data_IF_578685780206
#
_entry.id   IF_578685780206
#
_cell.length_a   1.000
_cell.length_b   1.000
_cell.length_c   1.000
_cell.angle_alpha   90.00
_cell.angle_beta   90.00
_cell.angle_gamma   90.00
#
_symmetry.space_group_name_H-M   'P 1'
#
loop_
_entity.id
_entity.type
_entity.pdbx_description
1 polymer ?
#
# COMPACT_ATOMS: atom_id res chain seq x y z
N UNK A 1 -26.42 25.23 16.56
CA UNK A 1 -25.01 25.17 15.52
C UNK A 1 -24.76 23.96 14.64
N UNK A 2 -25.37 23.04 15.07
CA UNK A 2 -25.10 21.25 14.28
C UNK A 2 -26.58 21.50 13.40
N UNK A 3 -27.34 21.57 14.15
CA UNK A 3 -29.08 21.94 13.05
C UNK A 3 -28.90 23.05 12.00
N UNK A 4 -27.81 24.20 12.35
CA UNK A 4 -28.06 24.80 10.93
C UNK A 4 -27.18 24.87 10.04
N UNK A 5 -25.95 23.84 10.43
CA UNK A 5 -25.42 22.95 9.75
C UNK A 5 -25.67 21.95 8.60
N UNK A 6 -26.32 21.27 9.60
CA UNK A 6 -27.34 20.22 9.07
C UNK A 6 -28.17 20.57 7.67
N UNK A 7 -28.74 21.85 8.08
CA UNK A 7 -29.43 22.22 7.33
C UNK A 7 -29.44 22.71 6.00
N UNK A 8 -27.97 23.60 6.28
CA UNK A 8 -27.51 24.54 4.88
C UNK A 8 -26.70 23.65 4.48
N UNK A 9 -25.94 22.48 4.68
CA UNK A 9 -25.14 21.41 4.03
C UNK A 9 -26.11 20.25 3.35
N UNK A 10 -27.36 20.37 3.86
CA UNK A 10 -28.63 19.20 2.88
C UNK A 10 -29.01 19.97 1.72
N UNK A 11 -29.48 21.48 1.77
CA UNK A 11 -29.60 22.44 0.88
C UNK A 11 -28.75 22.33 0.10
N UNK A 12 -27.28 22.83 0.06
CA UNK A 12 -26.31 22.37 -0.48
C UNK A 12 -26.03 21.51 -1.55
N UNK A 13 -26.11 20.17 -1.12
CA UNK A 13 -26.01 19.18 -1.70
C UNK A 13 -26.91 18.60 -1.85
N UNK A 14 -27.99 19.17 -1.93
CA UNK A 14 -29.25 18.08 -2.34
C UNK A 14 -29.12 16.38 -2.68
N UNK A 15 -28.64 15.94 -2.09
CA UNK A 15 -28.73 14.52 -2.55
C UNK A 15 -29.49 13.55 -1.46
N UNK A 16 -30.62 13.06 -2.43
CA UNK A 16 -31.17 11.88 -1.93
C UNK A 16 -31.49 11.19 -3.19
N UNK A 17 -30.37 10.22 -3.95
CA UNK A 17 -30.95 9.42 -5.03
C UNK A 17 -30.01 9.41 -6.17
N UNK A 18 -29.88 8.81 -7.24
CA UNK A 18 -29.22 8.24 -7.85
C UNK A 18 -29.32 9.15 -9.32
N UNK A 19 -30.07 10.52 -9.11
CA UNK A 19 -30.28 11.40 -10.55
C UNK A 19 -29.45 12.42 -9.72
N UNK A 20 -28.90 13.44 -10.78
CA UNK A 20 -28.48 14.99 -10.54
C UNK A 20 -29.79 15.88 -10.09
N UNK A 21 -29.55 16.42 -8.73
CA UNK A 21 -30.34 17.24 -8.61
C UNK A 21 -30.38 18.13 -9.89
N UNK A 22 -31.97 19.02 -9.67
CA UNK A 22 -32.04 19.98 -10.50
C UNK A 22 -31.10 21.38 -10.05
N UNK A 23 -30.89 21.72 -11.53
CA UNK A 23 -30.20 23.03 -10.86
C UNK A 23 -30.56 23.90 -10.17
N UNK A 24 -30.44 24.69 -8.97
CA UNK A 24 -31.00 26.10 -8.86
C UNK A 24 -31.71 27.21 -9.19
N UNK A 25 -32.32 27.47 -9.05
CA UNK A 25 -33.41 28.88 -9.24
C UNK A 25 -32.04 30.07 -8.65
N UNK A 26 -31.79 31.45 -8.56
CA UNK A 26 -31.41 31.82 -8.20
C UNK A 26 -32.02 32.79 -7.32
N UNK A 27 -33.44 32.39 -6.72
CA UNK A 27 -34.17 33.12 -5.95
C UNK A 27 -33.55 32.18 -4.61
N UNK A 28 -33.35 30.82 -5.12
CA UNK A 28 -32.88 29.71 -4.29
C UNK A 28 -31.36 29.62 -3.57
N UNK A 29 -30.72 30.02 -4.51
CA UNK A 29 -29.01 30.53 -4.49
C UNK A 29 -29.33 31.86 -3.38
N UNK A 30 -29.98 32.98 -3.26
CA UNK A 30 -29.97 34.20 -2.99
C UNK A 30 -30.41 33.73 -1.01
N UNK A 31 -31.27 32.82 -0.90
CA UNK A 31 -31.69 32.28 0.21
C UNK A 31 -30.22 31.63 0.90
N UNK A 32 -30.09 30.62 0.06
CA UNK A 32 -29.03 30.28 0.52
C UNK A 32 -27.80 31.29 0.82
N UNK A 33 -27.55 32.14 0.17
CA UNK A 33 -26.38 33.08 0.02
C UNK A 33 -26.37 33.94 1.91
N UNK A 34 -28.02 34.02 1.94
CA UNK A 34 -28.05 34.76 3.14
C UNK A 34 -28.30 34.09 3.78
N UNK A 35 -28.79 32.78 4.28
CA UNK A 35 -28.35 31.58 5.28
C UNK A 35 -26.87 31.23 5.79
N UNK A 36 -26.34 31.17 4.29
CA UNK A 36 -25.41 31.17 4.92
C UNK A 36 -23.72 31.90 5.68
N UNK A 37 -24.13 33.33 5.32
CA UNK A 37 -23.81 34.73 6.01
C UNK A 37 -24.57 34.47 7.48
N UNK A 38 -25.99 34.19 7.88
CA UNK A 38 -26.28 34.09 8.99
C UNK A 38 -25.88 32.56 9.74
N UNK A 39 -25.11 31.92 9.35
CA UNK A 39 -24.53 30.61 9.82
C UNK A 39 -23.03 30.84 9.99
N UNK A 40 -22.21 31.68 9.29
CA UNK A 40 -21.05 32.08 10.16
C UNK A 40 -20.86 32.77 10.92
N UNK A 41 -22.22 34.07 10.88
CA UNK A 41 -22.19 35.49 12.13
C UNK A 41 -23.02 34.67 13.10
N UNK A 42 -23.88 34.34 12.88
CA UNK A 42 -24.06 34.37 14.29
C UNK A 42 -24.05 32.56 14.99
N UNK A 43 -23.61 31.64 14.32
CA UNK A 43 -23.24 30.71 15.10
C UNK A 43 -22.02 30.28 14.77
N UNK A 44 -20.73 30.42 14.31
CA UNK A 44 -19.53 29.49 13.75
C UNK A 44 -18.35 31.22 14.79
N UNK A 45 -18.91 32.46 14.29
CA UNK A 45 -17.93 33.17 15.08
C UNK A 45 -18.17 33.51 16.37
N UNK A 46 -19.29 33.17 17.20
CA UNK A 46 -19.21 33.82 18.36
C UNK A 46 -18.73 32.00 19.10
N UNK A 47 -19.05 30.93 18.64
CA UNK A 47 -18.97 29.38 19.20
C UNK A 47 -17.61 29.42 19.16
N UNK A 48 -16.99 29.75 17.92
CA UNK A 48 -14.96 29.38 17.95
C UNK A 48 -14.02 30.16 17.55
N UNK A 49 -14.94 31.69 17.31
CA UNK A 49 -14.24 32.81 17.15
C UNK A 49 -14.24 32.98 15.97
N UNK A 50 -13.39 33.98 15.61
CA UNK A 50 -12.95 34.24 13.75
C UNK A 50 -12.70 33.63 13.16
N UNK A 51 -12.42 32.81 12.51
CA UNK A 51 -11.89 31.99 11.45
C UNK A 51 -11.89 32.49 10.23
N UNK A 52 -10.71 33.03 10.09
CA UNK A 52 -10.61 33.45 8.41
C UNK A 52 -9.94 32.80 7.70
N UNK A 53 -10.48 31.43 7.23
CA UNK A 53 -10.23 30.31 6.03
C UNK A 53 -10.64 31.06 4.83
N UNK A 54 -9.89 30.27 3.49
CA UNK A 54 -10.19 30.57 2.37
C UNK A 54 -11.80 29.48 2.18
N UNK A 55 -12.30 28.44 2.49
CA UNK A 55 -13.25 27.73 3.01
C UNK A 55 -14.34 29.04 3.73
N UNK A 56 -14.60 29.57 4.61
CA UNK A 56 -15.16 31.05 4.94
C UNK A 56 -15.31 31.96 4.10
N UNK A 57 -14.41 32.34 3.38
CA UNK A 57 -14.33 33.52 2.65
C UNK A 57 -15.27 32.92 1.60
N UNK A 58 -14.85 31.71 1.00
CA UNK A 58 -15.89 31.16 0.00
C UNK A 58 -17.22 31.03 -0.22
N UNK A 59 -17.66 30.41 1.18
CA UNK A 59 -18.98 30.11 1.52
C UNK A 59 -19.57 31.63 1.64
N UNK A 60 -19.21 32.84 2.24
CA UNK A 60 -19.40 34.19 2.54
C UNK A 60 -19.71 35.12 1.25
N UNK A 61 -19.07 35.18 0.31
CA UNK A 61 -19.07 35.60 -0.76
C UNK A 61 -18.86 34.86 -2.51
N UNK A 62 -19.01 33.66 -2.29
CA UNK A 62 -18.42 33.12 -4.28
C UNK A 62 -19.92 32.02 -3.73
N UNK A 63 -20.76 32.34 -2.95
CA UNK A 63 -21.97 31.22 -3.04
C UNK A 63 -22.71 31.45 -4.56
N UNK A 64 -22.97 32.73 -4.70
CA UNK A 64 -24.11 33.29 -5.63
C UNK A 64 -23.66 32.81 -7.45
N UNK A 65 -22.41 33.42 -7.12
CA UNK A 65 -21.50 32.79 -8.58
C UNK A 65 -21.03 31.44 -8.84
N UNK A 66 -20.38 30.69 -7.84
CA UNK A 66 -21.18 29.32 -7.60
C UNK A 66 -22.18 28.71 -8.67
N UNK A 67 -23.16 29.01 -8.04
CA UNK A 67 -24.28 28.59 -8.06
C UNK A 67 -24.80 28.97 -9.94
N UNK A 68 -24.57 30.49 -10.24
CA UNK A 68 -24.69 31.16 -11.76
C UNK A 68 -23.48 30.21 -12.18
N UNK A 69 -22.61 29.58 -12.05
CA UNK A 69 -21.25 28.77 -13.26
C UNK A 69 -21.98 27.63 -13.07
N UNK A 70 -22.73 26.69 -11.97
CA UNK A 70 -22.57 25.79 -12.08
C UNK A 70 -24.09 24.81 -12.22
N UNK A 71 -24.86 26.24 -11.82
CA UNK A 71 -26.26 26.04 -11.62
C UNK A 71 -26.22 25.03 -9.86
N UNK A 72 -25.81 24.44 -9.80
CA UNK A 72 -25.70 23.68 -8.36
C UNK A 72 -24.05 23.24 -8.03
N UNK A 73 -23.95 23.53 -6.62
CA UNK A 73 -22.44 23.89 -6.14
C UNK A 73 -22.38 21.81 -6.01
N UNK A 74 -23.54 21.10 -6.19
CA UNK A 74 -23.04 19.67 -5.76
C UNK A 74 -22.25 19.36 -7.35
N UNK A 75 -22.63 20.28 -8.50
CA UNK A 75 -22.16 19.54 -9.70
C UNK A 75 -20.55 20.00 -9.80
N UNK A 76 -20.15 20.63 -8.89
CA UNK A 76 -18.74 20.97 -8.73
C UNK A 76 -18.36 20.02 -7.94
N UNK A 77 -18.99 19.23 -7.48
CA UNK A 77 -17.99 18.12 -6.07
C UNK A 77 -17.49 17.14 -6.82
N UNK A 78 -16.21 17.08 -6.04
CA UNK A 78 -14.92 16.81 -6.89
C UNK A 78 -14.88 15.26 -5.73
N UNK A 79 -16.24 14.74 -5.26
CA UNK A 79 -15.83 13.35 -4.13
C UNK A 79 -16.30 12.11 -5.34
N UNK A 80 -17.06 12.35 -6.25
CA UNK A 80 -17.13 11.14 -6.93
C UNK A 80 -15.92 10.88 -7.34
N UNK A 81 -15.15 11.99 -8.16
CA UNK A 81 -13.70 11.69 -8.83
C UNK A 81 -12.85 11.23 -7.81
N UNK A 82 -12.63 11.78 -6.53
CA UNK A 82 -11.76 11.29 -5.30
C UNK A 82 -12.14 9.87 -4.71
N UNK A 83 -13.78 9.47 -4.87
CA UNK A 83 -13.75 8.07 -4.42
C UNK A 83 -13.34 7.11 -5.87
N UNK A 84 -13.34 7.26 -7.30
CA UNK A 84 -12.76 6.98 -8.57
C UNK A 84 -11.06 6.43 -8.31
N UNK A 85 -10.51 7.87 -7.84
CA UNK A 85 -8.96 7.81 -7.19
C UNK A 85 -8.76 7.11 -6.34
N UNK A 86 -9.77 6.68 -5.49
CA UNK A 86 -9.08 5.30 -4.19
C UNK A 86 -9.47 4.07 -4.51
N UNK A 87 -10.44 3.87 -5.91
CA UNK A 87 -10.14 2.37 -6.51
C UNK A 87 -8.81 2.74 -7.90
N UNK A 88 -8.83 3.87 -8.16
CA UNK A 88 -7.64 3.74 -9.02
C UNK A 88 -6.06 4.00 -8.71
N UNK A 89 -6.01 4.39 -7.64
CA UNK A 89 -4.70 4.25 -6.58
C UNK A 89 -3.93 3.68 -6.63
N UNK A 90 -4.43 2.34 -6.26
CA UNK A 90 -3.73 1.20 -5.94
C UNK A 90 -3.04 0.81 -7.06
N UNK A 91 -3.82 0.94 -8.19
CA UNK A 91 -3.38 0.39 -9.73
C UNK A 91 -2.21 1.52 -10.39
N UNK A 92 -2.29 2.95 -10.39
CA UNK A 92 -1.34 3.96 -10.32
C UNK A 92 -0.21 3.72 -9.70
N UNK A 93 -0.09 3.05 -8.20
CA UNK A 93 1.28 2.58 -7.42
C UNK A 93 1.81 1.98 -8.33
N UNK A 94 0.97 0.77 -9.09
CA UNK A 94 1.42 -0.11 -9.69
C UNK A 94 2.23 -0.18 -11.03
N UNK A 95 1.75 1.09 -11.66
CA UNK A 95 2.51 1.79 -12.78
C UNK A 95 4.37 1.77 -13.10
N UNK A 96 4.44 1.62 -13.70
CA UNK A 96 6.35 2.40 -13.92
C UNK A 96 6.18 3.99 -13.65
N UNK A 97 5.21 4.59 -13.60
CA UNK A 97 4.36 6.26 -13.38
C UNK A 97 5.70 6.80 -14.43
N UNK A 98 5.85 6.90 -15.52
CA UNK A 98 6.54 6.83 -16.43
C UNK A 98 4.93 7.90 -17.34
N UNK A 99 5.64 8.88 -17.60
CA UNK A 99 4.70 10.39 -18.23
C UNK A 99 3.91 9.82 -19.66
N UNK A 100 4.82 9.02 -20.11
CA UNK A 100 4.31 8.21 -21.47
C UNK A 100 3.40 6.81 -21.69
N UNK A 101 3.33 6.36 -20.59
CA UNK A 101 3.56 4.86 -20.38
C UNK A 101 2.15 4.67 -19.15
N UNK A 102 2.22 5.35 -18.12
CA UNK A 102 1.30 5.16 -16.73
C UNK A 102 -0.41 5.06 -17.82
N UNK A 103 -0.78 5.81 -18.08
CA UNK A 103 -2.03 5.64 -18.51
C UNK A 103 -2.90 4.32 -18.93
N UNK A 104 -1.69 4.43 -20.04
CA UNK A 104 -2.12 2.66 -20.71
C UNK A 104 -2.12 1.65 -20.10
N UNK A 105 -1.12 1.65 -19.24
CA UNK A 105 -0.96 0.51 -17.74
C UNK A 105 -1.99 0.74 -16.80
N UNK A 106 -2.51 2.08 -16.37
CA UNK A 106 -3.41 2.56 -15.30
C UNK A 106 -5.04 1.81 -16.06
N UNK A 107 -5.20 1.93 -17.19
CA UNK A 107 -6.31 1.44 -18.25
C UNK A 107 -6.36 0.03 -17.96
N UNK A 108 -5.35 -0.44 -18.56
CA UNK A 108 -4.89 -1.89 -19.05
C UNK A 108 -5.62 -2.76 -17.25
N UNK A 109 -5.12 -2.30 -16.26
CA UNK A 109 -5.15 -3.19 -14.57
C UNK A 109 -6.57 -2.84 -14.53
N UNK A 110 -6.70 -1.44 -14.36
CA UNK A 110 -8.11 -1.26 -13.59
C UNK A 110 -9.22 -2.08 -14.49
N UNK A 111 -9.10 -2.12 -16.10
CA UNK A 111 -9.93 -3.01 -17.18
C UNK A 111 -10.50 -4.32 -16.76
N UNK A 112 -9.06 -4.55 -16.73
CA UNK A 112 -8.53 -6.53 -16.23
C UNK A 112 -9.61 -6.61 -15.06
N UNK A 113 -9.09 -5.98 -14.08
CA UNK A 113 -9.41 -6.09 -12.32
C UNK A 113 -11.61 -5.29 -12.20
N UNK A 114 -11.70 -5.14 -13.20
CA UNK A 114 -13.27 -4.53 -12.86
C UNK A 114 -14.27 -5.66 -13.53
N UNK A 115 -13.58 -6.21 -14.61
CA UNK A 115 -14.26 -7.55 -15.47
C UNK A 115 -14.39 -8.53 -14.58
N UNK A 116 -13.34 -9.09 -13.81
CA UNK A 116 -13.20 -10.33 -12.67
C UNK A 116 -13.79 -9.67 -11.86
N UNK A 117 -13.97 -8.48 -11.18
CA UNK A 117 -14.71 -8.09 -9.81
C UNK A 117 -16.32 -8.32 -10.41
N UNK A 118 -16.54 -7.72 -11.52
CA UNK A 118 -18.03 -7.50 -12.23
C UNK A 118 -18.67 -8.85 -12.56
N UNK A 119 -17.46 -10.14 -12.86
CA UNK A 119 -18.08 -11.56 -13.02
C UNK A 119 -18.13 -12.11 -11.74
N UNK A 120 -17.32 -11.85 -10.63
CA UNK A 120 -17.71 -12.63 -9.37
C UNK A 120 -18.88 -11.82 -8.96
N UNK A 121 -19.62 -10.49 -9.21
CA UNK A 121 -20.47 -10.37 -8.70
C UNK A 121 -21.83 -10.80 -9.33
N UNK A 122 -21.72 -11.26 -10.82
CA UNK A 122 -22.67 -11.41 -11.01
C UNK A 122 -22.91 -13.35 -10.80
N UNK A 123 -21.78 -13.94 -10.03
CA UNK A 123 -21.24 -15.46 -9.92
C UNK A 123 -22.55 -15.54 -8.36
N UNK A 124 -22.28 -14.50 -7.48
CA UNK A 124 -22.19 -14.36 -6.31
C UNK A 124 -24.38 -13.80 -6.32
N UNK A 125 -24.64 -13.21 -7.62
CA UNK A 125 -25.67 -13.02 -7.62
C UNK A 125 -26.63 -14.03 -7.93
N UNK A 126 -26.68 -15.00 -8.80
CA UNK A 126 -26.73 -15.74 -9.23
C UNK A 126 -26.74 -17.12 -8.16
N UNK A 127 -25.66 -16.84 -7.35
CA UNK A 127 -26.01 -18.05 -6.55
C UNK A 127 -26.84 -18.01 -5.25
N UNK A 128 -26.57 -16.13 -5.22
CA UNK A 128 -28.12 -16.10 -4.21
C UNK A 128 -29.32 -16.17 -4.46
N UNK A 129 -29.97 -16.23 -6.53
CA UNK A 129 -30.91 -16.62 -6.45
C UNK A 129 -31.25 -17.85 -6.58
N UNK A 130 -30.61 -18.79 -6.56
CA UNK A 130 -30.56 -20.08 -6.19
C UNK A 130 -30.72 -20.92 -5.03
N UNK A 131 -30.67 -20.03 -3.84
CA UNK A 131 -31.02 -20.72 -3.10
C UNK A 131 -32.25 -19.90 -2.60
N UNK A 132 -33.02 -21.18 -1.29
CA UNK A 132 -34.24 -20.26 -1.02
C UNK A 132 -34.22 -19.28 0.01
N UNK A 133 -35.15 -17.69 0.11
CA UNK A 133 -35.12 -17.31 0.91
C UNK A 133 -35.28 -17.74 2.71
N UNK A 134 -33.93 -17.58 3.05
CA UNK A 134 -34.30 -18.01 4.46
C UNK A 134 -34.88 -16.48 5.59
N UNK A 135 -35.77 -17.22 5.81
CA UNK A 135 -36.91 -16.58 6.47
C UNK A 135 -36.13 -15.47 7.55
N UNK A 136 -37.14 -14.18 7.36
CA UNK A 136 -36.22 -12.92 7.63
C UNK A 136 -36.13 -13.04 9.53
N UNK A 137 -35.21 -13.35 10.08
CA UNK A 137 -34.99 -12.77 11.45
C UNK A 137 -34.76 -11.35 11.18
N UNK A 138 -35.71 -10.64 11.34
CA UNK A 138 -35.72 -9.26 11.57
C UNK A 138 -36.03 -8.59 12.24
N UNK A 139 -35.04 -8.72 13.84
CA UNK A 139 -34.46 -7.37 14.20
C UNK A 139 -33.06 -7.62 14.63
N UNK A 140 -32.76 -6.16 14.37
CA UNK A 140 -31.41 -5.95 14.66
C UNK A 140 -30.39 -4.91 13.01
N UNK A 141 -30.68 -4.15 13.31
CA UNK A 141 -30.09 -3.02 12.00
C UNK A 141 -28.81 -3.03 12.67
N UNK A 142 -27.30 -3.21 12.29
CA UNK A 142 -26.20 -2.84 12.85
C UNK A 142 -26.33 -1.62 11.69
N UNK A 143 -25.92 -0.73 12.05
CA UNK A 143 -25.12 0.73 11.54
C UNK A 143 -23.76 0.01 11.48
N UNK A 144 -23.08 0.34 10.09
CA UNK A 144 -21.92 0.56 10.21
C UNK A 144 -20.99 1.63 10.09
N UNK A 145 -20.52 1.98 11.28
CA UNK A 145 -19.67 3.30 11.31
C UNK A 145 -18.39 3.02 11.56
N UNK A 146 -17.50 3.61 10.66
CA UNK A 146 -16.15 3.71 10.93
C UNK A 146 -15.68 3.33 9.26
N UNK A 147 -15.59 4.35 8.50
CA UNK A 147 -14.43 4.03 7.32
C UNK A 147 -13.05 4.41 7.57
N UNK A 148 -12.25 3.56 7.09
CA UNK A 148 -10.39 3.75 7.23
C UNK A 148 -10.20 4.90 6.42
N UNK A 149 -9.70 5.77 7.19
CA UNK A 149 -9.36 7.23 6.66
C UNK A 149 -7.89 6.98 6.31
N UNK A 150 -7.43 7.00 5.20
CA UNK A 150 -6.13 6.84 4.42
C UNK A 150 -5.66 8.58 4.20
N UNK A 151 -5.87 9.26 4.67
CA UNK A 151 -5.55 10.70 4.12
C UNK A 151 -4.60 11.07 5.03
N UNK A 152 -4.55 10.58 6.21
CA UNK A 152 -3.73 11.29 7.14
C UNK A 152 -2.61 10.96 7.37
N UNK A 153 -1.98 9.76 6.66
CA UNK A 153 -0.91 9.34 6.66
C UNK A 153 0.06 9.72 5.65
N UNK A 154 -1.25 10.46 4.34
CA UNK A 154 -0.10 10.62 3.05
C UNK A 154 0.41 12.16 2.93
N UNK A 155 -0.31 13.23 3.58
CA UNK A 155 -0.08 14.34 3.41
C UNK A 155 1.07 14.73 4.26
N UNK A 156 1.76 13.84 5.39
CA UNK A 156 3.45 14.24 5.91
C UNK A 156 4.29 13.59 5.01
N UNK A 157 3.89 12.74 4.02
CA UNK A 157 5.05 11.91 2.91
C UNK A 157 4.97 12.74 2.00
N UNK A 158 4.82 14.33 1.33
CA UNK A 158 4.65 15.21 0.28
C UNK A 158 5.52 15.52 0.37
N UNK A 159 5.57 16.65 1.39
CA UNK A 159 6.40 17.47 2.00
C UNK A 159 7.88 17.99 1.29
N UNK A 160 8.35 16.79 1.78
CA UNK A 160 10.01 17.15 2.09
C UNK A 160 10.97 16.28 0.92
N UNK A 161 10.91 15.64 -0.57
CA UNK A 161 11.62 15.25 -1.64
C UNK A 161 11.26 15.58 -2.57
N UNK A 162 11.27 17.36 -2.88
CA UNK A 162 11.68 17.47 -4.14
C UNK A 162 13.25 18.81 -3.92
N UNK A 163 14.17 17.80 -4.77
CA UNK A 163 15.44 19.10 -5.15
C UNK A 163 15.64 18.92 -7.04
N UNK A 164 15.37 19.57 -7.51
CA UNK A 164 15.36 20.10 -9.00
C UNK A 164 16.23 19.44 -9.85
N UNK A 165 16.20 19.22 -10.88
CA UNK A 165 16.61 18.28 -11.53
C UNK A 165 18.02 19.42 -12.11
N UNK A 166 19.04 17.98 -12.62
CA UNK A 166 19.84 18.50 -13.70
C UNK A 166 20.11 18.01 -14.99
N UNK A 167 20.50 17.84 -15.57
CA UNK A 167 20.41 17.17 -16.97
C UNK A 167 21.58 16.82 -17.52
N UNK A 168 21.90 16.03 -18.33
CA UNK A 168 23.14 15.59 -19.12
C UNK A 168 23.48 14.14 -18.93
N UNK A 169 23.40 13.02 -19.81
CA UNK A 169 23.27 12.88 -21.19
C UNK A 169 24.10 11.76 -21.82
N UNK A 170 23.49 10.74 -22.87
CA UNK A 170 24.84 10.17 -23.40
C UNK A 170 24.03 8.59 -23.62
N UNK A 171 23.94 8.03 -24.54
CA UNK A 171 23.35 6.56 -24.79
C UNK A 171 24.67 6.09 -25.17
N UNK A 172 24.45 4.54 -24.82
CA UNK A 172 25.20 3.59 -25.18
C UNK A 172 24.33 1.99 -25.49
N UNK A 173 24.13 1.62 -26.74
CA UNK A 173 23.45 0.03 -27.16
C UNK A 173 24.61 -1.27 -26.74
N UNK A 174 24.20 -2.15 -25.67
CA UNK A 174 24.61 -3.28 -25.37
C UNK A 174 23.21 -4.28 -25.27
N UNK A 175 23.18 -5.65 -26.43
CA UNK A 175 22.27 -6.55 -26.26
C UNK A 175 22.99 -7.27 -24.88
N UNK A 176 21.64 -7.89 -24.07
CA UNK A 176 21.99 -8.81 -23.50
C UNK A 176 21.28 -8.51 -21.53
N UNK A 177 20.93 -9.38 -21.29
CA UNK A 177 19.93 -9.31 -20.02
C UNK A 177 19.19 -8.23 -19.69
N UNK A 178 17.77 -8.22 -19.03
CA UNK A 178 17.30 -7.00 -18.62
C UNK A 178 18.28 -5.92 -17.57
N UNK A 179 18.50 -4.32 -18.17
CA UNK A 179 19.06 -3.97 -17.87
C UNK A 179 18.70 -3.85 -16.56
N UNK A 180 19.52 -3.58 -15.41
CA UNK A 180 19.29 -4.03 -14.16
C UNK A 180 19.76 -2.30 -13.66
N UNK A 181 18.73 -1.57 -13.41
CA UNK A 181 18.08 0.06 -12.75
C UNK A 181 18.67 -0.52 -11.38
N UNK A 182 19.95 0.48 -11.18
CA UNK A 182 19.82 0.63 -9.43
C UNK A 182 21.69 0.80 -9.37
N UNK A 183 21.82 2.05 -8.68
CA UNK A 183 22.87 2.64 -8.38
C UNK A 183 23.61 1.71 -7.70
N UNK A 184 24.87 0.93 -7.88
CA UNK A 184 25.95 0.39 -6.90
C UNK A 184 26.63 1.01 -6.03
N UNK A 185 26.02 0.90 -4.89
CA UNK A 185 26.86 1.62 -3.75
C UNK A 185 27.91 0.25 -2.87
N UNK A 186 29.46 0.85 -2.71
CA UNK A 186 30.30 -0.33 -2.09
C UNK A 186 30.42 0.17 -0.31
N UNK A 187 30.09 -0.99 0.26
CA UNK A 187 30.33 -1.01 1.79
C UNK A 187 31.29 -1.99 1.69
N UNK A 188 32.01 -1.90 3.36
CA UNK A 188 32.34 -3.23 3.80
C UNK A 188 31.92 -3.81 4.36
N UNK A 189 32.01 -4.95 4.53
CA UNK A 189 31.03 -6.56 4.68
C UNK A 189 30.98 -5.89 6.29
N UNK A 190 31.94 -5.01 7.67
CA UNK A 190 31.81 -4.75 8.76
C UNK A 190 31.12 -3.37 8.71
N UNK A 191 30.36 -2.49 7.62
CA UNK A 191 29.20 -1.60 7.62
C UNK A 191 27.93 -2.43 7.33
N UNK A 192 28.13 -3.22 6.16
CA UNK A 192 26.84 -3.74 6.08
C UNK A 192 26.57 -4.87 7.43
N UNK A 193 26.82 -5.63 7.82
CA UNK A 193 26.92 -6.00 9.11
C UNK A 193 25.95 -5.24 10.11
N UNK A 194 26.15 -4.05 10.38
CA UNK A 194 25.94 -3.70 11.21
C UNK A 194 24.16 -3.28 10.69
N UNK A 195 24.01 -3.25 9.70
CA UNK A 195 22.23 -3.39 9.60
C UNK A 195 21.62 -4.13 10.23
N UNK A 196 20.32 -3.57 10.06
CA UNK A 196 19.15 -5.05 11.09
C UNK A 196 18.86 -5.76 10.59
N UNK A 197 19.32 -7.51 11.00
CA UNK A 197 18.83 -8.47 10.44
C UNK A 197 20.46 -9.30 9.09
N UNK A 198 21.07 -8.08 9.46
CA UNK A 198 22.56 -8.60 8.94
C UNK A 198 23.68 -8.69 9.55
N UNK A 199 23.75 -8.74 11.02
CA UNK A 199 24.60 -8.85 11.59
C UNK A 199 25.76 -10.50 11.18
N UNK A 200 25.17 -11.16 10.33
CA UNK A 200 25.91 -12.29 10.09
C UNK A 200 26.41 -12.48 8.65
N UNK A 201 26.04 -11.53 7.90
CA UNK A 201 26.51 -11.30 6.36
C UNK A 201 28.06 -11.45 6.09
N UNK A 202 29.15 -11.41 6.29
CA UNK A 202 30.18 -11.39 6.92
C UNK A 202 30.27 -13.49 6.66
N UNK A 203 29.60 -13.98 7.35
CA UNK A 203 29.82 -15.81 6.95
C UNK A 203 29.44 -16.11 5.81
N UNK A 204 28.24 -15.58 5.75
CA UNK A 204 27.24 -16.31 4.80
C UNK A 204 28.07 -15.75 3.24
N UNK A 205 28.83 -14.67 3.07
CA UNK A 205 30.11 -14.07 1.94
C UNK A 205 30.91 -14.93 1.96
N UNK A 206 31.54 -15.50 3.08
CA UNK A 206 32.46 -16.20 3.15
C UNK A 206 33.52 -14.77 3.43
N UNK A 207 33.53 -13.34 3.70
CA UNK A 207 34.16 -12.22 3.70
C UNK A 207 34.50 -11.98 5.02
N UNK A 208 35.82 -10.90 4.95
CA UNK A 208 36.34 -10.55 6.26
C UNK A 208 35.41 -9.17 6.45
N UNK A 209 35.27 -8.63 7.49
CA UNK A 209 34.54 -7.51 8.02
C UNK A 209 35.52 -5.85 6.56
N UNK A 210 36.80 -6.15 6.75
CA UNK A 210 37.45 -4.63 5.83
C UNK A 210 37.07 -5.14 4.35
N UNK A 211 36.50 -6.15 3.77
CA UNK A 211 36.31 -6.81 2.70
C UNK A 211 35.04 -5.52 2.03
N UNK A 212 35.34 -4.99 0.42
CA UNK A 212 34.48 -4.20 0.15
C UNK A 212 33.05 -5.40 -0.67
N UNK A 213 31.51 -4.93 -0.80
CA UNK A 213 31.03 -5.95 -1.16
C UNK A 213 30.00 -4.52 -1.80
N UNK A 214 29.74 -4.60 -3.58
CA UNK A 214 29.10 -3.95 -4.61
C UNK A 214 27.51 -4.46 -4.09
N UNK A 215 26.69 -3.09 -3.27
CA UNK A 215 25.26 -3.38 -2.74
C UNK A 215 24.04 -2.57 -4.05
N UNK A 216 23.18 -3.08 -3.88
CA UNK A 216 22.40 -2.47 -4.82
C UNK A 216 20.74 -1.88 -4.58
N UNK A 217 20.46 -1.30 -4.60
CA UNK A 217 18.86 -0.67 -4.26
C UNK A 217 17.83 -1.20 -4.68
N UNK A 218 18.08 -1.55 -5.96
CA UNK A 218 16.84 -2.61 -6.04
C UNK A 218 17.30 -3.44 -7.58
N UNK A 219 16.77 -4.63 -7.80
CA UNK A 219 17.08 -5.53 -9.18
C UNK A 219 15.58 -5.40 -9.69
N UNK A 220 15.95 -6.08 -11.35
CA UNK A 220 14.47 -6.62 -11.85
C UNK A 220 14.68 -8.34 -11.87
N UNK A 221 13.39 -9.02 -11.58
CA UNK A 221 13.18 -9.91 -12.06
C UNK A 221 12.55 -10.32 -13.07
N UNK A 222 12.35 -11.71 -13.73
CA UNK A 222 11.11 -12.30 -14.23
C UNK A 222 10.81 -13.06 -13.31
N UNK A 223 9.50 -12.75 -12.79
CA UNK A 223 9.01 -13.47 -11.58
C UNK A 223 8.02 -14.44 -12.33
N UNK A 224 8.10 -15.80 -11.28
CA UNK A 224 7.25 -16.97 -11.84
C UNK A 224 6.07 -17.06 -11.06
N UNK A 225 5.09 -17.67 -11.27
CA UNK A 225 3.27 -17.10 -10.27
C UNK A 225 2.83 -18.57 -11.04
N UNK A 226 1.92 -18.76 -9.88
CA UNK A 226 1.40 -19.85 -9.97
C UNK A 226 0.89 -19.98 -11.31
N UNK A 227 1.08 -21.50 -11.75
CA UNK A 227 -0.02 -21.19 -13.20
C UNK A 227 1.13 -20.99 -14.64
N UNK A 228 2.08 -20.84 -13.80
CA UNK A 228 3.45 -20.84 -15.15
C UNK A 228 4.00 -19.31 -15.81
N UNK A 229 2.27 -18.18 -15.36
CA UNK A 229 2.89 -17.13 -16.21
C UNK A 229 4.05 -16.46 -15.88
N UNK A 230 4.94 -15.87 -16.57
CA UNK A 230 5.82 -14.86 -15.77
C UNK A 230 5.56 -13.61 -16.11
N UNK A 231 5.99 -12.65 -15.27
CA UNK A 231 5.82 -11.34 -15.60
C UNK A 231 7.01 -10.39 -14.75
N UNK A 232 8.09 -9.53 -15.26
CA UNK A 232 8.72 -8.49 -14.66
C UNK A 232 8.42 -7.72 -12.97
N UNK A 233 9.39 -7.82 -12.27
CA UNK A 233 8.73 -7.36 -10.94
C UNK A 233 10.17 -6.28 -10.64
N UNK A 234 10.18 -5.70 -10.12
CA UNK A 234 10.95 -4.94 -9.21
C UNK A 234 11.26 -4.87 -7.96
N UNK A 235 12.78 -5.83 -7.36
CA UNK A 235 12.62 -5.70 -6.15
C UNK A 235 13.20 -5.05 -5.54
N UNK A 236 13.15 -4.74 -4.34
CA UNK A 236 14.00 -3.33 -3.12
C UNK A 236 14.65 -3.83 -2.05
N UNK A 237 16.09 -3.87 -1.91
CA UNK A 237 16.66 -4.06 -0.65
C UNK A 237 17.18 -2.80 -0.11
N UNK A 238 16.65 -1.25 -0.06
CA UNK A 238 17.41 -0.73 0.66
C UNK A 238 17.23 -0.15 2.16
N UNK A 239 18.40 0.12 2.47
CA UNK A 239 18.28 0.47 4.07
C UNK A 239 17.94 2.03 4.30
N UNK A 240 18.35 2.81 3.20
CA UNK A 240 17.59 4.23 3.42
C UNK A 240 17.17 4.67 1.91
N UNK A 241 15.30 4.17 1.97
CA UNK A 241 15.26 4.90 1.13
C UNK A 241 13.50 5.58 1.72
N UNK A 242 13.92 7.26 1.92
CA UNK A 242 13.61 8.40 2.11
C UNK A 242 13.73 8.51 3.73
N UNK A 243 14.70 7.92 4.21
CA UNK A 243 15.43 7.98 5.55
C UNK A 243 14.47 6.55 6.32
N UNK A 244 13.96 5.59 5.16
CA UNK A 244 13.64 4.55 6.52
C UNK A 244 14.01 3.28 5.21
N UNK A 245 13.93 2.09 5.91
CA UNK A 245 14.42 1.04 4.69
C UNK A 245 13.27 0.38 3.98
N UNK A 246 13.47 -0.06 3.20
CA UNK A 246 12.55 -0.22 2.22
C UNK A 246 13.04 -2.15 1.98
N UNK A 247 12.31 -3.14 2.47
CA UNK A 247 13.01 -4.34 2.02
C UNK A 247 11.36 -5.15 1.75
N UNK A 248 11.33 -5.97 0.32
CA UNK A 248 10.50 -6.40 -0.52
C UNK A 248 10.94 -7.59 0.28
N UNK A 249 9.67 -8.38 0.51
CA UNK A 249 9.42 -9.96 1.29
C UNK A 249 9.17 -10.91 -0.20
N UNK A 250 10.01 -11.95 -0.80
CA UNK A 250 9.75 -13.02 -1.40
C UNK A 250 9.42 -14.47 -1.00
N UNK A 251 9.14 -14.95 -2.18
CA UNK A 251 9.24 -16.28 -2.72
C UNK A 251 10.54 -17.06 -3.07
N UNK A 252 11.30 -17.53 -2.89
CA UNK A 252 12.53 -18.25 -3.53
C UNK A 252 13.15 -19.86 -3.19
N UNK A 253 13.50 -20.87 -4.03
CA UNK A 253 14.35 -21.33 -4.01
C UNK A 253 15.88 -21.70 -2.89
N UNK A 254 15.80 -22.48 -2.19
CA UNK A 254 16.52 -22.63 -1.20
C UNK A 254 17.76 -23.53 -2.07
N UNK A 255 19.05 -23.12 -1.98
CA UNK A 255 20.28 -23.85 -2.71
C UNK A 255 20.39 -25.07 -2.23
N UNK A 256 20.07 -25.60 -1.35
CA UNK A 256 20.54 -26.99 -0.63
C UNK A 256 19.83 -28.14 -0.34
N UNK A 257 18.22 -27.76 -0.77
CA UNK A 257 17.51 -28.96 0.02
C UNK A 257 16.88 -29.98 -1.25
N UNK A 258 17.22 -29.57 -2.85
CA UNK A 258 16.88 -29.98 -3.57
C UNK A 258 15.21 -30.72 -3.72
N UNK A 259 14.31 -30.32 -2.75
CA UNK A 259 12.97 -30.36 -2.75
C UNK A 259 11.91 -29.95 -3.84
N UNK A 260 12.01 -28.79 -4.38
CA UNK A 260 11.39 -27.88 -4.93
C UNK A 260 10.70 -26.79 -4.36
N UNK A 261 10.68 -27.40 -2.47
CA UNK A 261 9.79 -26.70 -2.27
C UNK A 261 10.79 -25.09 -2.30
N UNK A 262 9.91 -24.37 -2.15
CA UNK A 262 10.09 -23.03 -1.94
C UNK A 262 9.83 -22.36 -0.59
N UNK A 263 10.68 -21.35 -0.34
CA UNK A 263 10.45 -20.79 0.74
C UNK A 263 10.08 -18.90 1.28
N UNK A 264 9.93 -18.69 2.21
CA UNK A 264 10.06 -17.07 2.47
C UNK A 264 10.87 -16.51 2.84
N UNK A 265 11.58 -15.15 2.72
CA UNK A 265 12.30 -14.27 3.19
C UNK A 265 12.46 -12.92 3.07
N UNK A 266 12.95 -12.34 3.41
CA UNK A 266 12.67 -10.75 3.53
C UNK A 266 14.21 -10.21 2.97
N UNK A 267 14.14 -9.02 1.67
CA UNK A 267 15.11 -9.26 1.39
C UNK A 267 16.13 -7.67 2.34
N UNK A 268 17.01 -8.41 2.64
CA UNK A 268 18.05 -7.55 3.33
C UNK A 268 18.98 -7.13 2.61
N UNK A 269 19.68 -7.51 1.54
CA UNK A 269 20.41 -6.65 0.89
C UNK A 269 20.41 -7.52 -0.57
N UNK A 270 20.84 -6.45 -1.59
CA UNK A 270 21.19 -7.06 -2.76
C UNK A 270 22.55 -6.70 -3.05
N UNK A 271 23.06 -7.83 -3.91
CA UNK A 271 24.55 -7.56 -3.73
C UNK A 271 25.18 -8.18 -5.11
N UNK A 272 26.34 -7.54 -5.68
CA UNK A 272 27.18 -7.74 -6.74
C UNK A 272 28.60 -8.66 -6.37
N UNK A 273 28.84 -9.57 -6.45
CA UNK A 273 29.59 -10.71 -6.38
C UNK A 273 30.33 -11.42 -7.40
N UNK A 274 31.60 -11.41 -8.01
CA UNK A 274 32.23 -11.70 -8.98
C UNK A 274 31.29 -11.82 -10.53
N UNK A 275 31.10 -10.70 -10.24
CA UNK A 275 30.14 -10.48 -11.92
C UNK A 275 28.72 -10.99 -11.51
N UNK A 276 28.11 -11.74 -11.11
CA UNK A 276 26.91 -12.70 -10.20
C UNK A 276 26.16 -11.33 -9.32
N UNK A 277 24.90 -12.15 -9.40
CA UNK A 277 24.01 -11.14 -8.58
C UNK A 277 23.42 -12.21 -7.54
N UNK A 278 23.35 -11.73 -6.40
CA UNK A 278 23.06 -12.45 -5.17
C UNK A 278 21.94 -11.85 -3.93
N UNK A 279 20.93 -11.87 -3.68
CA UNK A 279 20.10 -12.01 -2.75
C UNK A 279 20.32 -12.53 -1.22
N UNK A 280 20.26 -11.30 -0.44
CA UNK A 280 20.39 -11.92 1.09
C UNK A 280 19.16 -11.39 2.05
N UNK A 281 18.61 -12.80 2.53
CA UNK A 281 17.33 -13.20 2.84
C UNK A 281 17.46 -13.18 4.46
N UNK A 282 16.26 -12.83 5.01
CA UNK A 282 16.14 -13.26 6.33
C UNK A 282 15.20 -14.32 6.02
N UNK A 283 14.93 -15.40 6.77
CA UNK A 283 14.08 -16.53 6.19
C UNK A 283 12.66 -16.32 7.20
N UNK A 284 11.72 -16.37 6.85
CA UNK A 284 10.62 -16.42 7.62
C UNK A 284 9.85 -18.46 6.96
N UNK A 285 9.96 -18.88 7.66
CA UNK A 285 9.12 -20.20 7.95
C UNK A 285 7.74 -20.45 8.48
N UNK A 286 6.91 -21.34 7.49
CA UNK A 286 5.46 -21.27 7.56
C UNK A 286 5.34 -22.24 9.12
N UNK A 287 4.09 -21.76 9.76
CA UNK A 287 3.62 -22.22 10.87
C UNK A 287 2.09 -22.39 11.10
N UNK A 288 1.70 -23.46 11.83
CA UNK A 288 0.07 -23.45 12.22
C UNK A 288 -0.56 -22.50 11.94
N UNK A 289 -1.21 -22.19 11.04
CA UNK A 289 -2.61 -21.27 11.02
C UNK A 289 -3.73 -21.51 12.29
N UNK A 290 -4.17 -19.81 12.14
CA UNK A 290 -5.45 -19.83 13.86
C UNK A 290 -6.51 -20.68 12.75
N UNK A 291 -7.15 -21.55 13.89
CA UNK A 291 -7.95 -21.91 13.60
C UNK A 291 -9.69 -20.91 13.39
N UNK A 292 -10.58 -21.14 12.28
CA UNK A 292 -11.60 -20.15 11.62
C UNK A 292 -10.87 -19.07 11.33
N UNK A 293 -9.25 -18.70 11.50
CA UNK A 293 -9.13 -17.31 10.88
C UNK A 293 -9.23 -16.84 9.04
N UNK A 294 -10.13 -15.72 8.75
CA UNK A 294 -10.35 -15.87 7.68
C UNK A 294 -9.31 -16.09 6.18
N UNK A 295 -8.35 -15.45 6.67
CA UNK A 295 -7.15 -15.84 6.11
C UNK A 295 -6.68 -17.18 5.99
N UNK A 296 -6.63 -18.31 6.75
CA UNK A 296 -6.54 -19.62 6.91
C UNK A 296 -7.15 -19.94 6.17
N UNK A 297 -8.88 -19.74 5.98
CA UNK A 297 -9.57 -20.60 5.44
C UNK A 297 -9.46 -20.25 3.71
N UNK A 298 -8.67 -18.81 3.41
CA UNK A 298 -8.61 -18.47 2.16
C UNK A 298 -7.22 -18.75 1.73
N UNK A 299 -6.42 -19.88 2.35
CA UNK A 299 -5.04 -20.76 1.72
C UNK A 299 -4.19 -19.89 2.00
N UNK A 300 -4.31 -18.49 3.02
CA UNK A 300 -3.21 -17.38 3.25
C UNK A 300 -2.14 -18.43 4.37
N UNK A 301 -0.81 -18.32 4.26
CA UNK A 301 0.07 -19.22 5.06
C UNK A 301 0.38 -18.24 5.80
N UNK A 302 0.42 -18.65 7.21
CA UNK A 302 1.18 -18.01 8.59
C UNK A 302 2.05 -18.12 8.68
N UNK A 303 3.01 -16.99 9.08
CA UNK A 303 4.73 -17.24 9.31
C UNK A 303 5.39 -16.45 10.36
N UNK A 304 6.44 -16.87 10.86
CA UNK A 304 7.67 -16.21 11.71
C UNK A 304 8.49 -16.45 11.36
N UNK A 305 9.41 -15.86 12.11
CA UNK A 305 10.69 -15.37 11.99
C UNK A 305 11.61 -16.42 12.03
N UNK A 306 12.39 -17.42 11.25
CA UNK A 306 12.92 -18.34 10.94
C UNK A 306 14.13 -18.19 12.13
N UNK A 307 14.29 -19.18 13.16
CA UNK A 307 15.63 -18.92 14.39
C UNK A 307 16.58 -20.19 14.07
N UNK A 308 17.83 -19.62 13.65
CA UNK A 308 19.11 -20.59 13.57
C UNK A 308 19.17 -21.01 14.61
N UNK A 309 19.91 -22.47 14.44
CA UNK A 309 19.88 -23.03 15.25
C UNK A 309 21.04 -22.93 16.43
N UNK A 310 22.34 -22.05 15.56
CA UNK A 310 23.20 -21.71 16.19
C UNK A 310 23.52 -20.45 17.14
N UNK A 311 22.18 -20.25 17.23
CA UNK A 311 22.16 -18.64 18.38
C UNK A 311 22.18 -17.65 17.75
N UNK A 312 22.29 -17.60 16.83
CA UNK A 312 22.31 -16.24 15.67
C UNK A 312 20.76 -15.70 15.97
N UNK A 313 20.66 -14.24 16.15
CA UNK A 313 19.82 -13.59 15.63
C UNK A 313 18.79 -13.81 14.11
N UNK A 314 19.45 -14.20 13.26
CA UNK A 314 18.43 -14.46 11.91
C UNK A 314 19.35 -15.13 11.40
N UNK A 315 18.07 -16.61 10.86
CA UNK A 315 18.69 -17.42 9.79
C UNK A 315 18.98 -16.86 8.49
N UNK A 316 19.76 -16.58 7.78
CA UNK A 316 20.08 -15.89 6.74
C UNK A 316 20.42 -16.87 5.43
N UNK A 317 19.98 -16.22 4.31
CA UNK A 317 20.35 -17.02 3.29
C UNK A 317 20.99 -16.08 2.18
N UNK A 318 21.90 -16.57 1.07
CA UNK A 318 22.64 -15.99 -0.32
C UNK A 318 22.12 -16.61 -1.13
N UNK A 319 21.47 -16.17 -1.74
CA UNK A 319 20.78 -16.93 -3.01
C UNK A 319 21.10 -16.05 -4.31
N UNK A 320 21.51 -16.91 -5.67
CA UNK A 320 21.48 -16.29 -6.97
C UNK A 320 19.66 -15.89 -7.35
N UNK A 321 20.15 -14.38 -7.94
CA UNK A 321 18.85 -13.45 -7.76
C UNK A 321 17.38 -14.26 -8.93
N UNK A 322 18.17 -15.48 -8.96
CA UNK A 322 17.25 -16.16 -10.08
C UNK A 322 16.59 -17.00 -9.69
N UNK A 323 17.35 -17.57 -8.36
CA UNK A 323 16.15 -18.46 -7.21
C UNK A 323 15.12 -17.92 -6.95
N UNK A 324 14.89 -16.27 -6.81
CA UNK A 324 14.10 -15.52 -6.60
C UNK A 324 12.64 -15.92 -7.15
N UNK A 325 11.49 -16.52 -7.00
CA UNK A 325 10.34 -17.27 -7.75
C UNK A 325 9.21 -15.50 -8.01
N UNK A 326 9.39 -15.07 -7.06
CA UNK A 326 8.49 -13.63 -6.94
C UNK A 326 8.28 -12.89 -5.42
N UNK A 327 8.03 -11.95 -5.51
CA UNK A 327 7.82 -11.17 -4.64
C UNK A 327 6.06 -11.07 -3.71
N UNK A 328 6.01 -11.50 -2.81
CA UNK A 328 5.12 -11.65 -2.02
C UNK A 328 4.63 -10.93 -1.05
N UNK A 329 3.58 -10.44 -1.05
CA UNK A 329 2.42 -9.47 0.10
C UNK A 329 2.60 -10.24 1.51
N UNK A 330 3.19 -9.69 2.99
CA UNK A 330 3.38 -10.43 3.82
C UNK A 330 3.16 -9.22 4.79
N UNK A 331 1.63 -9.38 5.49
CA UNK A 331 1.04 -8.55 6.56
C UNK A 331 1.43 -9.44 7.84
N UNK A 332 1.54 -7.97 8.92
CA UNK A 332 1.16 -8.47 10.22
C UNK A 332 0.01 -9.52 10.85
N UNK A 333 0.78 -10.38 11.69
CA UNK A 333 -0.93 -10.75 11.80
C UNK A 333 -1.57 -9.99 13.18
N UNK A 334 -2.44 -9.01 12.74
CA UNK A 334 -3.31 -8.23 14.09
C UNK A 334 -3.75 -8.94 14.75
N UNK A 335 -4.34 -10.05 14.66
CA UNK A 335 -4.99 -10.94 16.04
C UNK A 335 -3.88 -11.10 17.09
N UNK A 336 -2.78 -11.86 16.58
CA UNK A 336 -1.70 -12.01 17.27
C UNK A 336 -1.37 -10.59 17.72
N UNK A 337 -0.79 -9.76 17.57
CA UNK A 337 -0.18 -8.04 18.00
C UNK A 337 -1.49 -8.20 19.34
N UNK A 338 -2.42 -7.81 18.65
CA UNK A 338 -3.63 -7.57 19.81
C UNK A 338 -3.50 -8.12 20.92
N UNK A 339 -3.43 -9.46 20.50
CA UNK A 339 -3.34 -10.71 22.10
C UNK A 339 -2.28 -10.73 22.92
N UNK A 340 -0.73 -10.21 22.25
CA UNK A 340 0.29 -10.15 22.82
C UNK A 340 0.85 -8.52 23.21
N UNK A 341 0.35 -7.78 22.90
CA UNK A 341 0.87 -6.54 23.16
C UNK A 341 -0.22 -5.49 23.74
N UNK A 342 -1.79 -5.47 23.03
CA UNK A 342 -2.84 -5.03 23.51
C UNK A 342 -3.14 -3.98 22.49
N UNK A 343 -4.44 -3.27 22.61
CA UNK A 343 -5.08 -2.68 21.25
C UNK A 343 -5.11 -1.35 20.86
N UNK A 344 -3.76 -0.87 21.03
CA UNK A 344 -3.34 0.26 20.39
C UNK A 344 -1.81 0.04 19.41
N UNK A 345 -1.63 -0.86 19.42
CA UNK A 345 -0.09 -1.39 18.83
C UNK A 345 0.41 -1.22 17.89
N UNK A 346 1.35 -0.48 17.14
CA UNK A 346 1.98 -0.38 15.95
C UNK A 346 3.01 -1.53 15.89
N UNK A 347 2.71 -2.23 14.72
CA UNK A 347 4.13 -2.93 14.64
C UNK A 347 5.16 -2.81 14.78
N UNK A 348 6.26 -3.32 15.69
CA UNK A 348 7.50 -3.02 16.19
C UNK A 348 8.35 -2.72 14.59
N UNK A 349 8.84 -1.73 14.71
CA UNK A 349 9.97 -1.24 13.29
C UNK A 349 11.05 -2.44 13.42
N UNK A 350 11.72 -2.42 12.54
CA UNK A 350 12.69 -3.32 11.97
C UNK A 350 14.02 -3.28 12.93
N UNK A 351 13.80 -2.26 13.59
CA UNK A 351 15.20 -1.77 14.27
C UNK A 351 14.62 -2.44 15.89
N UNK A 352 13.76 -2.89 16.29
CA UNK A 352 13.42 -3.59 17.47
C UNK A 352 14.30 -5.10 17.69
N UNK A 353 14.57 -4.92 19.13
CA UNK A 353 15.13 -6.14 19.52
C UNK A 353 15.08 -7.41 18.73
N UNK A 354 15.60 -8.11 18.50
CA UNK A 354 15.26 -9.68 17.77
C UNK A 354 14.52 -10.35 18.39
N UNK A 355 14.35 -10.57 19.67
CA UNK A 355 13.60 -11.09 20.56
C UNK A 355 12.21 -10.88 20.77
N UNK A 356 11.66 -9.60 20.72
CA UNK A 356 10.39 -8.63 19.79
C UNK A 356 10.44 -9.14 18.89
N UNK A 357 11.08 -9.29 17.56
CA UNK A 357 10.18 -9.42 16.51
C UNK A 357 10.73 -11.16 15.71
N UNK A 358 11.40 -11.79 16.48
CA UNK A 358 10.99 -13.60 16.84
C UNK A 358 9.32 -13.86 17.40
N UNK A 359 8.89 -12.61 18.05
CA UNK A 359 7.55 -12.61 18.58
C UNK A 359 6.62 -12.60 17.75
N UNK A 360 6.50 -11.85 16.83
CA UNK A 360 6.25 -11.89 15.25
C UNK A 360 5.60 -12.89 14.50
N UNK A 361 3.95 -12.30 14.16
CA UNK A 361 3.61 -13.43 13.18
C UNK A 361 2.82 -12.94 12.04
N UNK A 362 3.10 -13.39 11.22
CA UNK A 362 2.35 -12.55 9.41
C UNK A 362 1.62 -13.73 8.61
N UNK A 363 1.28 -13.38 7.97
CA UNK A 363 0.55 -13.82 6.55
C UNK A 363 1.00 -13.48 5.23
N UNK A 364 1.43 -14.44 4.53
CA UNK A 364 1.76 -14.26 3.16
C UNK A 364 -0.39 -14.08 2.90
N UNK A 365 0.12 -12.81 1.84
CA UNK A 365 -1.73 -12.03 1.10
C UNK A 365 -2.05 -12.84 -0.01
N UNK A 366 -2.86 -14.28 0.11
CA UNK A 366 -2.49 -14.45 -1.10
C UNK A 366 -3.87 -13.95 -2.08
N UNK A 367 -4.60 -12.18 -1.48
CA UNK A 367 -5.11 -11.93 -2.39
C UNK A 367 -4.75 -10.76 -3.35
N UNK A 368 -3.15 -10.83 -2.85
CA UNK A 368 -2.08 -9.96 -3.80
C UNK A 368 -0.74 -11.05 -4.59
N UNK A 369 -0.71 -11.89 -4.31
CA UNK A 369 0.04 -12.83 -4.56
C UNK A 369 1.16 -12.33 -5.93
N UNK A 370 1.03 -11.08 -6.49
CA UNK A 370 1.58 -10.38 -7.15
C UNK A 370 2.93 -9.33 -6.85
N UNK A 371 2.70 -9.12 -5.27
CA UNK A 371 2.77 -8.00 -5.03
C UNK A 371 2.92 -6.54 -5.56
#
# INVERSE_FOLDING_TARGET
>A
MFSEYALLYAMLCRQVGSVAAPPLTLEEAEVLDGKATRFVNEFVTPLLGVLNTTKIHRLLRHMMDAVRCHGNLSNGNTASNEAQHKADKPFYIRTNRGFDSFTGQNVRHAQGTREILATHERQERERAACVDPVPSNAVGRLTVDGGYDSDKEMDCILADSWPASSEHGGASTRTGAPALVGHATRYTVGQLSGRPGLSRVGAVLGKRNAELVSVLSCTRILARLGGGAVLPQLLRASFSFRNSPWYDTVAFEAPDDGSGTWRYGELRALIRVGGAHYAILCEMQVVAGVARCPLVLRRCQRLRWAVPEDGSDWKLWKVPVGSILRMVHVVPDFGHLLRTVGREVVAPPITAPAAVLRGMRYFVNQFYPWG
#
